data_IF_014621690055
#
_entry.id   IF_014621690055
#
_cell.length_a   1.000
_cell.length_b   1.000
_cell.length_c   1.000
_cell.angle_alpha   90.00
_cell.angle_beta   90.00
_cell.angle_gamma   90.00
#
_symmetry.space_group_name_H-M   'P 1'
#
loop_
_entity.id
_entity.type
_entity.pdbx_description
1 polymer ?
#
# COMPACT_ATOMS: atom_id res chain seq x y z
N UNK A 1 10.04 -27.74 41.33
CA UNK A 1 9.72 -26.39 41.34
C UNK A 1 8.12 -26.53 41.38
N UNK A 2 7.78 -25.96 42.59
CA UNK A 2 6.79 -25.60 43.26
C UNK A 2 6.02 -25.55 41.98
N UNK A 3 4.45 -25.89 41.96
CA UNK A 3 3.75 -25.79 41.24
C UNK A 3 3.29 -24.12 40.54
N UNK A 4 3.65 -23.39 41.52
CA UNK A 4 3.10 -21.84 40.87
C UNK A 4 4.30 -21.43 40.13
N UNK A 5 5.80 -21.83 40.49
CA UNK A 5 6.85 -21.99 40.12
C UNK A 5 6.85 -22.18 38.29
N UNK A 6 6.60 -23.43 37.99
CA UNK A 6 6.24 -23.79 36.78
C UNK A 6 5.15 -23.14 36.24
N UNK A 7 4.02 -22.43 36.81
CA UNK A 7 3.00 -21.19 35.96
C UNK A 7 3.43 -20.36 35.92
N UNK A 8 4.39 -19.54 36.72
CA UNK A 8 5.00 -18.55 36.03
C UNK A 8 6.23 -18.98 34.56
N UNK A 9 6.51 -19.50 34.66
CA UNK A 9 7.47 -19.85 33.60
C UNK A 9 6.72 -20.12 32.02
N UNK A 10 5.24 -21.00 32.51
CA UNK A 10 4.37 -20.59 31.45
C UNK A 10 4.05 -19.33 30.88
N UNK A 11 3.76 -18.74 31.97
CA UNK A 11 2.89 -17.21 31.20
C UNK A 11 4.23 -16.75 30.78
N UNK A 12 5.51 -16.56 31.10
CA UNK A 12 6.43 -15.79 30.47
C UNK A 12 7.02 -16.36 28.98
N UNK A 13 6.37 -16.86 28.52
CA UNK A 13 6.69 -18.31 27.06
C UNK A 13 5.65 -17.36 26.49
N UNK A 14 4.73 -16.76 26.87
CA UNK A 14 3.31 -16.96 25.80
C UNK A 14 3.52 -15.27 25.51
N UNK A 15 3.89 -14.65 26.76
CA UNK A 15 4.17 -12.84 26.46
C UNK A 15 5.33 -12.37 25.85
N UNK A 16 6.38 -12.98 25.20
CA UNK A 16 7.45 -12.60 24.90
C UNK A 16 7.41 -12.66 22.85
N UNK A 17 6.05 -12.81 22.29
CA UNK A 17 6.13 -12.56 21.01
C UNK A 17 5.20 -11.60 20.42
N UNK A 18 5.51 -10.26 21.44
CA UNK A 18 5.27 -9.10 21.41
C UNK A 18 6.41 -8.11 20.99
N UNK A 19 6.91 -8.21 19.94
CA UNK A 19 8.15 -7.12 19.57
C UNK A 19 8.54 -7.67 18.18
N UNK A 20 8.80 -6.99 16.81
CA UNK A 20 8.12 -5.68 16.30
C UNK A 20 7.61 -5.29 15.31
N UNK A 21 6.41 -5.36 14.83
CA UNK A 21 5.77 -5.49 13.73
C UNK A 21 5.99 -3.47 13.66
N UNK A 22 6.34 -2.60 13.34
CA UNK A 22 6.78 -1.40 13.75
C UNK A 22 7.81 -0.75 12.92
N UNK A 23 7.75 -0.75 11.72
CA UNK A 23 8.61 -0.40 10.36
C UNK A 23 9.18 -1.39 9.23
N UNK A 24 7.98 -1.75 8.73
CA UNK A 24 7.99 -2.27 7.49
C UNK A 24 6.71 -2.09 6.81
N UNK A 25 6.42 -1.36 7.14
CA UNK A 25 5.06 -0.51 5.86
C UNK A 25 6.11 0.74 4.97
N UNK A 26 6.86 0.74 4.23
CA UNK A 26 6.91 1.35 3.28
C UNK A 26 7.79 0.66 2.12
N UNK A 27 7.26 -0.31 1.33
CA UNK A 27 7.02 -0.54 -0.14
C UNK A 27 5.83 -1.07 -0.91
N UNK A 28 5.32 -0.90 -1.21
CA UNK A 28 3.56 -1.36 -1.42
C UNK A 28 2.98 -0.31 -2.25
N UNK A 29 3.58 0.47 -3.47
CA UNK A 29 2.10 1.06 -4.42
C UNK A 29 0.75 1.15 -3.98
N UNK A 30 -0.03 2.38 -3.75
CA UNK A 30 -1.16 3.06 -3.85
C UNK A 30 -2.20 2.04 -2.99
N UNK A 31 -2.22 3.06 -1.85
CA UNK A 31 -4.14 2.64 -1.16
C UNK A 31 -4.08 3.41 0.13
N UNK A 32 -3.54 4.79 0.00
CA UNK A 32 -3.55 4.68 2.17
C UNK A 32 -4.21 6.05 2.03
N UNK A 33 -4.76 6.90 0.71
CA UNK A 33 -5.52 8.41 1.43
C UNK A 33 -6.49 8.76 2.41
N UNK A 34 -6.48 7.69 3.51
CA UNK A 34 -7.30 8.39 4.76
C UNK A 34 -6.88 7.44 6.07
N UNK A 35 -5.61 8.10 6.66
CA UNK A 35 -4.97 8.13 7.96
C UNK A 35 -4.59 9.36 8.82
N UNK A 36 -5.53 10.38 9.39
CA UNK A 36 -4.92 10.42 10.57
C UNK A 36 -4.21 11.77 10.03
N UNK A 37 -5.14 13.62 9.82
CA UNK A 37 -4.64 14.09 10.01
C UNK A 37 -5.94 14.71 11.27
N UNK A 38 -5.00 14.37 12.69
CA UNK A 38 -5.54 14.68 14.20
C UNK A 38 -5.22 15.61 14.62
N UNK A 39 -5.62 16.96 14.68
CA UNK A 39 -5.65 18.02 15.55
C UNK A 39 -5.24 17.75 17.25
N UNK A 40 -4.14 17.71 17.65
CA UNK A 40 -4.61 17.47 19.08
C UNK A 40 -3.88 18.33 19.72
N UNK A 41 -4.27 19.24 20.13
CA UNK A 41 -3.70 20.74 21.38
C UNK A 41 -3.76 20.05 22.91
N UNK A 42 -2.45 19.90 23.59
CA UNK A 42 -2.43 20.05 24.91
C UNK A 42 -1.56 19.00 25.41
N UNK A 43 -0.52 18.84 26.04
CA UNK A 43 -0.10 17.92 26.71
C UNK A 43 1.22 18.06 26.99
N UNK A 44 1.96 19.38 27.73
CA UNK A 44 2.87 19.19 29.31
C UNK A 44 3.76 18.56 29.05
N UNK A 45 5.01 19.09 29.11
CA UNK A 45 5.98 18.78 30.18
C UNK A 45 6.95 17.63 29.58
N UNK A 46 8.04 17.95 29.35
CA UNK A 46 9.56 17.57 29.85
C UNK A 46 10.92 17.21 28.39
N UNK A 47 11.31 18.12 28.19
CA UNK A 47 12.77 18.27 28.35
C UNK A 47 13.30 19.71 27.76
N UNK A 48 14.12 20.05 28.18
CA UNK A 48 14.85 21.41 28.06
C UNK A 48 16.44 20.66 27.57
N UNK A 49 16.84 21.54 27.10
CA UNK A 49 18.05 21.23 26.40
C UNK A 49 18.96 20.13 25.52
N UNK A 50 18.52 20.97 23.92
CA UNK A 50 19.85 20.92 23.90
C UNK A 50 19.49 22.30 22.37
N UNK A 51 20.43 23.41 22.80
CA UNK A 51 21.01 24.61 21.26
C UNK A 51 22.45 23.95 21.33
N UNK A 52 22.26 23.35 19.52
CA UNK A 52 23.60 22.60 19.13
C UNK A 52 23.24 22.75 17.70
N UNK A 53 24.12 23.37 17.21
CA UNK A 53 24.04 23.76 15.45
C UNK A 53 24.52 22.49 14.39
N UNK A 54 23.75 21.79 13.86
CA UNK A 54 24.03 21.28 12.97
C UNK A 54 22.90 21.25 11.75
N UNK A 55 22.86 22.35 10.77
CA UNK A 55 22.18 22.17 9.67
C UNK A 55 22.67 20.50 8.94
N UNK A 56 22.45 19.82 9.04
CA UNK A 56 22.54 18.40 8.35
C UNK A 56 21.43 19.13 6.89
N UNK A 57 22.41 19.76 6.08
CA UNK A 57 21.90 19.06 4.54
C UNK A 57 21.07 17.72 4.86
N UNK A 58 20.08 17.23 5.12
CA UNK A 58 19.69 16.00 4.61
C UNK A 58 19.60 16.20 3.45
N UNK A 59 20.77 14.62 3.03
CA UNK A 59 20.84 14.47 1.25
C UNK A 59 19.50 14.44 1.11
N UNK A 60 18.65 14.64 0.59
CA UNK A 60 17.10 14.76 -0.40
C UNK A 60 16.93 12.96 -0.38
N UNK A 61 16.15 12.20 0.20
CA UNK A 61 16.13 11.01 -0.48
C UNK A 61 16.44 10.69 -2.35
N UNK A 62 17.48 9.92 -2.46
CA UNK A 62 17.51 9.75 -3.94
C UNK A 62 16.15 9.76 -4.64
N UNK A 63 15.85 10.21 -5.46
CA UNK A 63 14.23 9.90 -6.34
C UNK A 63 14.38 8.82 -7.23
N UNK A 64 13.53 7.63 -6.74
CA UNK A 64 13.37 6.12 -7.40
C UNK A 64 13.66 6.44 -8.85
N UNK A 65 13.68 5.33 -9.63
CA UNK A 65 13.53 5.62 -11.07
C UNK A 65 12.31 5.43 -11.25
N UNK A 66 11.44 5.70 -11.99
CA UNK A 66 10.20 5.79 -12.56
C UNK A 66 9.86 4.04 -13.12
N UNK A 67 11.06 3.94 -13.88
CA UNK A 67 11.12 2.33 -14.33
C UNK A 67 11.15 1.29 -13.42
N UNK A 68 11.86 1.93 -12.07
CA UNK A 68 11.83 0.84 -11.14
C UNK A 68 10.56 0.74 -10.44
N UNK A 69 10.10 1.91 -10.52
CA UNK A 69 8.46 1.94 -9.54
C UNK A 69 7.52 1.34 -11.24
N UNK A 70 7.44 1.74 -12.04
CA UNK A 70 6.57 1.02 -12.93
C UNK A 70 6.52 -0.47 -12.89
N UNK A 71 7.98 -1.06 -12.61
CA UNK A 71 8.09 -2.43 -13.36
C UNK A 71 7.47 -3.51 -11.83
N UNK A 72 7.73 -2.64 -10.71
CA UNK A 72 6.95 -3.63 -9.47
C UNK A 72 5.27 -3.31 -9.84
N UNK A 73 4.78 -2.15 -10.14
CA UNK A 73 3.57 -2.28 -10.82
C UNK A 73 3.14 -3.63 -11.61
N UNK A 74 3.81 -3.33 -12.46
CA UNK A 74 3.41 -4.17 -13.69
C UNK A 74 3.93 -6.40 -13.32
N UNK A 75 4.93 -6.34 -12.37
CA UNK A 75 4.94 -7.48 -11.70
C UNK A 75 3.33 -8.13 -11.17
N UNK A 76 2.99 -6.71 -10.51
CA UNK A 76 1.78 -7.07 -9.34
C UNK A 76 0.50 -7.03 -10.56
N UNK A 77 0.86 -6.49 -11.66
CA UNK A 77 -0.47 -6.67 -12.50
C UNK A 77 -0.27 -8.19 -12.79
N UNK A 78 0.80 -8.52 -13.51
CA UNK A 78 0.71 -9.83 -14.23
C UNK A 78 0.81 -10.78 -13.66
N UNK A 79 0.98 -10.64 -12.23
CA UNK A 79 0.82 -11.96 -10.80
C UNK A 79 -0.73 -12.35 -11.31
N UNK A 80 -1.69 -11.52 -11.50
CA UNK A 80 -2.82 -11.56 -11.46
C UNK A 80 -3.84 -10.75 -12.68
N UNK A 81 -3.11 -10.62 -13.98
CA UNK A 81 -3.79 -10.68 -14.52
C UNK A 81 -3.26 -11.34 -15.72
N UNK A 82 -3.35 -12.19 -16.82
CA UNK A 82 -2.97 -12.42 -18.29
C UNK A 82 -2.68 -11.31 -19.19
N UNK A 83 -1.55 -10.67 -19.17
CA UNK A 83 -1.65 -9.48 -20.38
C UNK A 83 -0.56 -10.37 -21.48
N UNK A 84 -1.04 -9.75 -22.93
CA UNK A 84 -0.42 -9.89 -23.77
C UNK A 84 0.70 -8.96 -23.83
N UNK A 85 1.76 -9.35 -24.93
CA UNK A 85 2.99 -8.45 -24.99
C UNK A 85 2.65 -6.89 -25.42
N UNK A 86 1.76 -6.88 -26.04
CA UNK A 86 1.37 -5.44 -26.77
C UNK A 86 0.65 -4.60 -25.19
N UNK A 87 -0.40 -5.20 -24.57
CA UNK A 87 -0.97 -4.91 -23.20
C UNK A 87 0.12 -4.63 -22.10
N UNK A 88 1.14 -5.16 -22.08
CA UNK A 88 2.53 -4.58 -21.67
C UNK A 88 3.29 -3.83 -21.56
N UNK A 89 3.72 -3.63 -22.71
CA UNK A 89 3.92 -2.05 -23.31
C UNK A 89 3.38 -0.98 -22.78
N UNK A 90 1.58 -1.03 -23.67
CA UNK A 90 1.07 -0.37 -23.58
C UNK A 90 0.62 0.31 -21.92
N UNK A 91 0.57 -0.61 -21.35
CA UNK A 91 0.20 0.18 -19.84
C UNK A 91 1.20 0.42 -19.25
N UNK A 92 2.45 -0.19 -19.41
CA UNK A 92 3.94 0.08 -19.15
C UNK A 92 3.98 2.02 -19.38
N UNK A 93 4.19 2.10 -20.54
CA UNK A 93 3.95 3.43 -20.83
C UNK A 93 2.95 4.18 -20.06
N UNK A 94 1.64 4.31 -19.97
CA UNK A 94 0.71 4.77 -19.12
C UNK A 94 1.05 5.20 -17.95
N UNK A 95 1.84 3.90 -17.29
CA UNK A 95 2.06 3.75 -15.95
C UNK A 95 3.15 4.37 -15.83
N UNK A 96 4.02 5.22 -16.54
CA UNK A 96 5.14 5.80 -16.60
C UNK A 96 4.95 7.06 -16.89
N UNK A 97 4.09 7.67 -17.38
CA UNK A 97 3.54 9.15 -17.77
C UNK A 97 3.01 9.25 -16.72
N UNK A 98 2.14 8.44 -16.11
CA UNK A 98 1.35 8.91 -14.85
C UNK A 98 2.17 9.05 -13.48
N UNK A 99 3.81 8.25 -13.39
CA UNK A 99 4.54 8.51 -12.15
C UNK A 99 4.98 9.91 -12.46
N UNK A 100 5.71 9.89 -14.12
CA UNK A 100 6.23 11.47 -14.21
C UNK A 100 5.20 12.56 -13.65
N UNK A 101 3.86 12.51 -14.58
CA UNK A 101 2.47 13.18 -14.05
C UNK A 101 2.73 13.32 -12.50
N UNK A 102 3.04 12.67 -11.71
CA UNK A 102 2.59 12.55 -10.08
C UNK A 102 3.70 13.79 -9.62
N UNK A 103 4.64 13.31 -10.13
CA UNK A 103 6.24 14.00 -9.52
C UNK A 103 6.64 15.48 -10.18
N UNK A 104 5.39 15.83 -11.12
CA UNK A 104 5.45 17.22 -11.68
C UNK A 104 4.10 17.62 -10.57
N UNK A 105 3.18 17.22 -10.42
CA UNK A 105 2.11 17.51 -9.59
C UNK A 105 2.96 18.04 -8.04
N UNK A 106 3.61 16.94 -7.50
CA UNK A 106 4.56 16.96 -6.29
C UNK A 106 5.28 18.39 -5.98
N UNK A 107 5.65 18.99 -7.16
CA UNK A 107 6.59 19.94 -7.75
C UNK A 107 5.88 21.38 -7.20
N UNK A 108 4.93 21.44 -8.26
CA UNK A 108 3.55 22.29 -8.25
C UNK A 108 3.95 23.52 -7.20
N UNK A 109 3.29 24.86 -6.78
CA UNK A 109 3.41 25.77 -5.58
C UNK A 109 2.42 25.68 -5.46
N UNK A 110 1.68 24.93 -5.06
CA UNK A 110 -0.16 24.48 -5.16
C UNK A 110 -0.76 24.42 -3.82
N UNK A 111 -1.68 24.22 -3.42
CA UNK A 111 -1.80 23.51 -2.07
C UNK A 111 -2.28 22.19 -1.39
N UNK A 112 -1.91 21.72 -0.73
CA UNK A 112 -1.66 20.42 -0.39
C UNK A 112 -3.45 19.94 -1.14
N UNK A 113 -4.15 20.25 -0.58
CA UNK A 113 -5.44 20.03 -0.78
C UNK A 113 -6.23 20.22 -2.90
N UNK A 114 -5.46 21.07 -3.43
CA UNK A 114 -5.41 20.96 -4.88
C UNK A 114 -4.47 19.71 -5.58
N UNK A 115 -3.11 19.35 -4.94
CA UNK A 115 -2.48 18.48 -4.82
C UNK A 115 -2.93 17.13 -5.35
N UNK A 116 -3.81 17.19 -4.08
CA UNK A 116 -4.40 15.66 -3.38
C UNK A 116 -6.01 15.17 -4.63
N UNK A 117 -6.56 16.49 -5.64
CA UNK A 117 -7.30 16.61 -6.46
C UNK A 117 -7.19 16.15 -7.47
N UNK A 118 -5.22 17.04 -7.85
CA UNK A 118 -5.06 16.71 -8.94
C UNK A 118 -4.59 14.97 -9.21
N UNK A 119 -3.92 14.74 -8.07
CA UNK A 119 -3.71 13.20 -7.97
C UNK A 119 -5.05 12.38 -8.30
N UNK A 120 -5.70 12.83 -7.98
CA UNK A 120 -6.81 11.60 -7.96
C UNK A 120 -7.66 11.87 -8.98
N UNK A 121 -7.93 12.95 -9.83
CA UNK A 121 -8.12 13.20 -11.10
C UNK A 121 -7.01 12.45 -12.02
N UNK A 122 -5.75 12.30 -12.22
CA UNK A 122 -4.43 11.64 -12.75
C UNK A 122 -4.75 10.18 -12.31
N UNK A 123 -5.48 9.84 -11.46
CA UNK A 123 -5.30 8.05 -10.68
C UNK A 123 -6.70 7.54 -11.46
N UNK A 124 -7.89 8.52 -11.75
CA UNK A 124 -8.99 8.01 -12.50
C UNK A 124 -8.72 8.10 -13.89
N UNK A 125 -8.18 9.27 -14.71
CA UNK A 125 -7.65 9.11 -16.18
C UNK A 125 -6.96 7.80 -16.17
N UNK A 126 -5.71 7.55 -15.58
CA UNK A 126 -5.12 6.49 -15.74
C UNK A 126 -5.68 5.36 -15.51
N UNK A 127 -6.47 5.00 -14.66
CA UNK A 127 -7.51 3.60 -14.64
C UNK A 127 -8.18 3.40 -15.88
N UNK A 128 -9.15 4.87 -16.39
CA UNK A 128 -9.81 4.65 -17.62
C UNK A 128 -9.03 4.00 -18.96
N UNK A 129 -7.42 4.97 -19.11
CA UNK A 129 -6.96 4.18 -19.80
C UNK A 129 -6.30 3.25 -19.96
N UNK A 130 -6.22 2.41 -19.01
CA UNK A 130 -5.98 0.92 -18.73
C UNK A 130 -7.04 0.20 -18.94
N UNK A 131 -7.91 0.42 -18.09
CA UNK A 131 -9.31 -0.49 -19.08
C UNK A 131 -9.83 -0.54 -20.30
N UNK A 132 -9.38 0.42 -20.98
CA UNK A 132 -9.76 0.32 -22.22
C UNK A 132 -8.93 -0.21 -22.92
N UNK A 133 -7.95 -0.71 -22.23
CA UNK A 133 -6.81 -1.53 -23.51
C UNK A 133 -7.24 -3.65 -22.92
N UNK A 134 -8.06 -3.24 -21.56
CA UNK A 134 -8.13 -4.46 -21.17
C UNK A 134 -9.59 -5.46 -21.66
N UNK A 135 -10.00 -6.72 -21.76
CA UNK A 135 -10.84 -7.73 -22.29
C UNK A 135 -11.60 -7.76 -21.19
N UNK A 136 -13.42 -8.05 -21.37
CA UNK A 136 -14.01 -8.51 -20.13
C UNK A 136 -13.20 -9.06 -19.03
N UNK A 137 -12.63 -10.16 -19.05
CA UNK A 137 -12.10 -11.08 -18.17
C UNK A 137 -10.94 -10.84 -17.23
N UNK A 138 -10.46 -9.47 -17.85
CA UNK A 138 -9.05 -9.10 -17.22
C UNK A 138 -9.59 -7.83 -16.79
N UNK A 139 -10.57 -6.95 -17.13
CA UNK A 139 -11.41 -6.15 -16.82
C UNK A 139 -11.96 -6.46 -15.11
N UNK A 140 -12.50 -7.53 -14.97
CA UNK A 140 -13.04 -7.87 -13.68
C UNK A 140 -12.09 -8.38 -12.86
N UNK A 141 -10.63 -8.78 -13.46
CA UNK A 141 -9.50 -8.83 -12.39
C UNK A 141 -9.19 -7.60 -11.84
N UNK A 142 -9.00 -6.85 -12.79
CA UNK A 142 -8.49 -5.05 -12.69
C UNK A 142 -9.21 -4.50 -11.73
N UNK A 143 -10.79 -4.86 -11.64
CA UNK A 143 -11.61 -3.98 -10.58
C UNK A 143 -11.12 -4.65 -9.23
N UNK A 144 -11.60 -6.66 -9.31
CA UNK A 144 -11.57 -7.02 -8.11
C UNK A 144 -9.62 -6.50 -7.05
N UNK A 145 -8.51 -6.18 -8.28
CA UNK A 145 -7.72 -5.88 -7.57
C UNK A 145 -7.38 -4.09 -6.55
N UNK A 146 -8.31 -3.59 -7.50
CA UNK A 146 -8.03 -2.44 -7.01
C UNK A 146 -9.21 -2.05 -6.26
N UNK A 147 -10.30 -2.79 -5.82
CA UNK A 147 -11.12 -2.96 -4.51
C UNK A 147 -10.27 -3.52 -3.10
N UNK A 148 -9.57 -4.31 -3.43
CA UNK A 148 -8.85 -5.04 -2.08
C UNK A 148 -7.92 -4.11 -1.98
N UNK A 149 -7.26 -2.96 -2.76
CA UNK A 149 -6.53 -2.46 -2.53
C UNK A 149 -6.68 -1.05 -1.45
N UNK A 150 -8.38 -0.48 -1.69
CA UNK A 150 -8.90 0.08 -1.15
C UNK A 150 -9.74 -0.49 -0.03
N UNK A 151 -10.49 -1.64 0.21
CA UNK A 151 -10.66 -2.44 0.93
C UNK A 151 -10.19 -3.73 1.65
N UNK A 152 -8.93 -3.29 2.34
CA UNK A 152 -8.51 -4.52 2.52
C UNK A 152 -8.80 -5.59 3.55
N UNK A 153 -9.68 -5.32 4.57
CA UNK A 153 -10.37 -5.61 5.33
C UNK A 153 -11.37 -6.64 4.59
N UNK A 154 -12.38 -6.64 3.26
CA UNK A 154 -13.25 -7.32 2.54
C UNK A 154 -12.74 -8.24 1.89
N UNK A 155 -11.63 -8.02 1.63
CA UNK A 155 -11.10 -8.99 0.46
C UNK A 155 -10.51 -10.31 1.19
N UNK A 156 -10.15 -9.94 3.00
CA UNK A 156 -9.99 -11.57 3.85
C UNK A 156 -11.34 -12.12 3.97
N UNK A 157 -12.34 -10.97 4.31
CA UNK A 157 -13.57 -11.95 4.44
C UNK A 157 -13.95 -12.87 3.48
N UNK A 158 -13.95 -12.28 2.09
CA UNK A 158 -14.24 -13.14 0.98
C UNK A 158 -13.52 -14.21 0.79
N UNK A 159 -12.22 -14.34 0.63
CA UNK A 159 -11.32 -15.63 0.31
C UNK A 159 -11.31 -16.04 1.15
N UNK A 160 -11.94 -16.14 2.53
CA UNK A 160 -12.15 -17.09 3.71
C UNK A 160 -14.03 -17.89 3.66
N UNK A 161 -14.81 -17.18 3.05
CA UNK A 161 -15.80 -17.48 2.35
C UNK A 161 -15.79 -18.37 1.11
N UNK A 162 -15.15 -18.01 0.31
CA UNK A 162 -14.85 -18.89 -0.77
C UNK A 162 -14.08 -19.82 -0.41
N UNK A 163 -13.19 -20.34 0.67
CA UNK A 163 -11.84 -21.21 0.51
C UNK A 163 -13.21 -22.10 1.74
N UNK A 164 -13.78 -21.96 2.56
CA UNK A 164 -14.62 -22.69 3.16
C UNK A 164 -15.88 -23.27 2.68
N UNK A 165 -16.48 -22.71 1.53
CA UNK A 165 -17.02 -23.51 0.65
C UNK A 165 -16.82 -24.68 -0.56
N UNK A 166 -15.03 -23.93 -1.14
CA UNK A 166 -14.89 -25.15 -1.74
C UNK A 166 -14.47 -26.77 -0.84
N UNK A 167 -14.25 -26.30 0.69
CA UNK A 167 -13.52 -27.29 1.59
C UNK A 167 -14.88 -28.22 1.69
N UNK A 168 -16.15 -27.44 1.93
CA UNK A 168 -17.68 -28.64 1.65
C UNK A 168 -17.70 -29.17 0.65
N UNK A 169 -17.28 -28.63 -0.57
CA UNK A 169 -17.49 -29.17 -1.90
C UNK A 169 -16.71 -30.34 -2.11
N UNK A 170 -15.51 -30.39 -1.63
CA UNK A 170 -14.56 -31.63 -1.43
C UNK A 170 -14.80 -32.35 -0.16
N UNK A 171 -16.18 -32.66 0.33
CA UNK A 171 -15.88 -33.33 1.30
C UNK A 171 -17.53 -34.46 1.38
N UNK A 172 -18.66 -33.71 0.43
CA UNK A 172 -19.66 -33.93 -0.44
C UNK A 172 -19.71 -34.80 -1.55
N UNK A 173 -18.21 -35.17 -1.88
CA UNK A 173 -17.79 -35.98 -3.09
C UNK A 173 -17.25 -37.51 -2.51
#
# INVERSE_FOLDING_TARGET
>A
MKPIQKLVVLVFLFTSFNSAFAQYSNSGYGGGYNRGYGSGYGGGSRMGQMNGGMSQERDKPKEIPVEVTVGKIMDNLKSRIDLDELQVIAISNILTESIRSQGIIMKQETSQEAKINDIKALSEITDSKVMVLLNSDQKEKYLLMKDEFKNPKKSKSDKKSKKEAKKEKESEE
#
